data_IF_334207789576
#
_entry.id   IF_334207789576
#
_cell.length_a   1.000
_cell.length_b   1.000
_cell.length_c   1.000
_cell.angle_alpha   90.00
_cell.angle_beta   90.00
_cell.angle_gamma   90.00
#
_symmetry.space_group_name_H-M   'P 1'
#
loop_
_entity.id
_entity.type
_entity.pdbx_description
1 polymer ?
#
# COMPACT_ATOMS: atom_id res chain seq x y z
N UNK A 1 7.82 -9.94 -7.93
CA UNK A 1 8.91 -9.37 -7.86
C UNK A 1 10.31 -10.41 -6.81
N UNK A 2 11.24 -9.89 -7.35
CA UNK A 2 12.40 -10.62 -6.33
C UNK A 2 12.61 -12.19 -7.35
N UNK A 3 12.71 -13.29 -6.53
CA UNK A 3 12.76 -14.37 -7.04
C UNK A 3 11.52 -15.25 -6.59
N UNK A 4 10.60 -14.28 -6.45
CA UNK A 4 8.96 -15.35 -6.51
C UNK A 4 8.45 -15.46 -8.04
N UNK A 5 8.25 -16.75 -8.47
CA UNK A 5 7.13 -16.84 -9.53
C UNK A 5 6.19 -15.83 -9.46
N UNK A 6 5.68 -15.73 -10.99
CA UNK A 6 4.32 -14.81 -10.97
C UNK A 6 3.30 -15.53 -10.98
N UNK A 7 3.30 -16.94 -10.70
CA UNK A 7 2.12 -17.85 -10.83
C UNK A 7 1.11 -17.41 -11.72
N UNK A 8 -0.37 -17.86 -11.50
CA UNK A 8 -1.59 -17.56 -12.51
C UNK A 8 -2.55 -16.96 -11.85
N UNK A 9 -2.54 -17.00 -10.79
CA UNK A 9 -3.49 -16.00 -9.95
C UNK A 9 -3.65 -13.89 -10.49
N UNK A 10 -4.83 -13.64 -10.27
CA UNK A 10 -5.52 -12.45 -10.55
C UNK A 10 -4.22 -11.55 -9.70
N UNK A 11 -3.63 -10.55 -10.71
CA UNK A 11 -3.12 -9.59 -10.06
C UNK A 11 -3.31 -8.10 -9.76
N UNK A 12 -3.36 -8.81 -8.18
CA UNK A 12 -4.95 -7.46 -7.80
C UNK A 12 -4.31 -7.58 -6.28
N UNK A 13 -4.71 -6.27 -5.32
CA UNK A 13 -4.66 -6.06 -3.99
C UNK A 13 -4.95 -7.35 -3.43
N UNK A 14 -6.15 -7.25 -3.75
CA UNK A 14 -7.51 -8.33 -3.15
C UNK A 14 -6.56 -9.65 -2.86
N UNK A 15 -6.25 -10.16 -3.94
CA UNK A 15 -5.09 -12.10 -4.27
C UNK A 15 -3.69 -11.49 -3.25
N UNK A 16 -2.87 -10.33 -3.54
CA UNK A 16 -2.04 -10.26 -2.46
C UNK A 16 -2.23 -10.29 -1.08
N UNK A 17 -3.31 -9.56 -0.48
CA UNK A 17 -3.94 -9.89 0.79
C UNK A 17 -4.46 -11.29 0.94
N UNK A 18 -4.58 -12.09 0.46
CA UNK A 18 -4.67 -13.24 0.20
C UNK A 18 -3.26 -14.33 0.78
N UNK A 19 -2.37 -14.14 0.00
CA UNK A 19 -0.82 -14.47 -0.64
C UNK A 19 -0.36 -13.81 0.69
N UNK A 20 -0.43 -13.03 1.31
CA UNK A 20 0.30 -12.58 2.37
C UNK A 20 -0.11 -13.41 3.40
N UNK A 21 -1.71 -13.77 4.00
CA UNK A 21 -2.49 -14.59 4.62
C UNK A 21 -1.63 -16.04 4.98
N UNK A 22 -1.61 -16.56 3.58
CA UNK A 22 -1.02 -17.81 3.01
C UNK A 22 0.85 -17.85 3.62
N UNK A 23 0.97 -16.63 3.82
CA UNK A 23 2.48 -16.85 3.73
C UNK A 23 2.71 -16.87 5.09
N UNK A 24 2.21 -15.65 5.83
CA UNK A 24 2.25 -16.03 7.49
C UNK A 24 1.49 -17.47 8.13
N UNK A 25 0.50 -18.02 7.49
CA UNK A 25 0.03 -19.76 7.74
C UNK A 25 1.19 -20.48 7.25
N UNK A 26 1.69 -20.38 6.15
CA UNK A 26 2.73 -21.52 5.97
C UNK A 26 4.15 -21.17 7.05
N UNK A 27 4.13 -20.11 7.35
CA UNK A 27 5.48 -19.60 8.30
C UNK A 27 4.71 -19.89 10.03
N UNK A 28 3.80 -20.30 9.82
CA UNK A 28 3.36 -19.72 11.63
C UNK A 28 3.76 -19.25 12.26
N UNK A 29 2.83 -17.66 11.58
CA UNK A 29 2.96 -16.29 12.12
C UNK A 29 1.69 -15.78 12.53
N UNK A 30 1.30 -16.30 13.98
CA UNK A 30 -0.05 -16.28 14.34
C UNK A 30 -0.46 -14.46 14.61
N UNK A 31 0.52 -13.58 14.53
CA UNK A 31 0.13 -11.95 14.98
C UNK A 31 1.54 -11.53 14.36
N UNK A 32 1.75 -10.29 13.64
CA UNK A 32 2.77 -9.41 13.34
C UNK A 32 2.38 -7.50 13.56
N UNK A 33 3.11 -6.85 13.40
CA UNK A 33 3.31 -5.40 13.01
C UNK A 33 3.82 -5.34 11.41
N UNK A 34 2.63 -4.98 10.54
CA UNK A 34 2.92 -4.97 9.13
C UNK A 34 3.21 -3.50 8.62
N UNK A 35 4.63 -3.68 8.44
CA UNK A 35 4.78 -2.19 7.29
C UNK A 35 4.32 -2.45 5.93
N UNK A 36 3.87 -1.62 5.07
CA UNK A 36 3.39 -1.49 4.09
C UNK A 36 4.17 -0.19 3.45
N UNK A 37 4.72 0.00 2.07
CA UNK A 37 5.07 0.53 1.44
C UNK A 37 4.19 0.94 0.28
N UNK A 38 3.46 2.19 -0.54
CA UNK A 38 2.74 2.42 -1.29
C UNK A 38 1.75 1.21 -1.48
N UNK A 39 1.75 0.36 -2.73
CA UNK A 39 1.47 -1.02 -2.90
C UNK A 39 1.12 -1.93 -1.54
N UNK A 40 2.21 -2.13 -1.02
CA UNK A 40 2.19 -3.21 0.03
C UNK A 40 1.27 -2.23 1.09
N UNK A 41 0.90 -0.30 1.72
CA UNK A 41 0.28 -0.08 2.38
C UNK A 41 -1.06 -0.63 1.95
N UNK A 42 -1.87 -0.66 1.23
CA UNK A 42 -3.06 -1.16 0.30
C UNK A 42 -2.82 -2.24 0.35
N UNK A 43 -2.02 -3.31 0.28
CA UNK A 43 -2.35 -4.35 0.98
C UNK A 43 -2.67 -4.89 2.10
N UNK A 44 -2.01 -4.37 2.98
CA UNK A 44 -1.98 -4.07 4.41
C UNK A 44 -3.06 -3.50 5.27
N UNK A 45 -3.83 -2.85 4.69
CA UNK A 45 -4.79 -2.36 5.03
C UNK A 45 -6.02 -3.27 4.42
N UNK A 46 -6.03 -3.90 3.66
CA UNK A 46 -7.14 -4.82 2.90
C UNK A 46 -7.01 -6.19 3.89
N UNK A 47 -5.60 -6.84 3.99
CA UNK A 47 -5.32 -7.70 4.97
C UNK A 47 -5.77 -7.26 6.37
N UNK A 48 -5.38 -6.56 7.22
CA UNK A 48 -6.28 -6.24 8.44
C UNK A 48 -7.59 -6.11 9.17
N UNK A 49 -8.31 -5.38 7.63
CA UNK A 49 -9.95 -5.61 7.73
C UNK A 49 -10.51 -7.18 7.43
N UNK A 50 -9.70 -7.85 6.69
CA UNK A 50 -10.04 -9.47 6.82
C UNK A 50 -9.74 -10.28 7.87
N UNK A 51 -8.36 -10.24 8.56
CA UNK A 51 -8.17 -10.95 9.12
C UNK A 51 -7.35 -9.91 10.62
N UNK A 52 -7.82 -9.41 11.47
CA UNK A 52 -7.05 -8.20 12.82
C UNK A 52 -7.02 -8.85 13.56
N UNK A 53 -7.22 -10.02 13.95
CA UNK A 53 -6.57 -11.09 14.97
C UNK A 53 -5.30 -11.32 14.40
N UNK A 54 -4.57 -10.92 13.40
CA UNK A 54 -3.34 -11.43 13.23
C UNK A 54 -2.18 -10.21 12.67
N UNK A 55 -2.79 -8.89 13.54
CA UNK A 55 -2.33 -7.49 13.18
C UNK A 55 -2.36 -6.62 14.23
N UNK A 56 -0.82 -6.48 14.79
CA UNK A 56 -0.67 -5.95 16.39
C UNK A 56 -0.99 -4.74 15.68
N UNK A 57 -0.21 -3.97 14.56
CA UNK A 57 -0.46 -2.33 14.21
C UNK A 57 -0.26 -2.44 12.66
N UNK A 58 0.07 -1.06 12.29
CA UNK A 58 0.01 -1.10 10.84
C UNK A 58 0.91 0.18 10.67
N UNK A 59 1.61 0.04 9.91
CA UNK A 59 2.52 1.46 9.42
C UNK A 59 2.46 1.49 7.83
N UNK A 60 1.72 2.29 7.48
CA UNK A 60 0.91 2.69 6.25
C UNK A 60 1.80 3.82 5.31
N UNK A 61 3.33 3.57 4.72
CA UNK A 61 4.04 4.07 4.30
C UNK A 61 3.29 4.20 2.78
N UNK A 62 2.93 5.83 2.48
CA UNK A 62 2.50 6.26 0.93
C UNK A 62 1.35 5.34 0.43
N UNK A 63 0.40 4.51 1.90
CA UNK A 63 -0.81 4.15 0.74
C UNK A 63 -1.95 5.48 0.33
N UNK A 64 -2.97 4.59 -0.87
CA UNK A 64 -3.86 5.26 -0.73
C UNK A 64 -5.45 4.58 -0.91
N UNK A 65 -6.53 4.76 -1.05
CA UNK A 65 -7.58 4.02 -1.21
C UNK A 65 -8.22 3.90 -2.39
N UNK A 66 -7.76 5.12 -3.30
CA UNK A 66 -8.23 4.23 -4.78
C UNK A 66 -7.38 5.47 -5.64
N UNK A 67 -6.92 5.37 -7.33
CA UNK A 67 -6.15 5.82 -8.18
C UNK A 67 -6.56 7.49 -7.63
N UNK A 68 -7.81 7.84 -7.59
CA UNK A 68 -7.48 9.49 -7.67
C UNK A 68 -7.05 9.77 -6.27
N UNK A 69 -6.63 9.17 -5.08
CA UNK A 69 -5.54 9.27 -4.30
C UNK A 69 -4.03 9.96 -4.53
N UNK A 70 -4.21 9.39 -6.23
CA UNK A 70 -2.23 9.82 -6.65
C UNK A 70 -2.54 11.38 -7.14
N UNK A 71 -1.27 11.80 -7.59
CA UNK A 71 -1.25 13.60 -8.47
C UNK A 71 -1.48 12.94 -9.57
N UNK A 72 -2.64 13.92 -10.43
CA UNK A 72 -2.37 14.13 -11.77
C UNK A 72 -1.42 13.85 -12.37
N UNK A 73 -0.02 14.59 -12.27
CA UNK A 73 1.32 14.90 -13.22
C UNK A 73 1.68 13.17 -12.49
N UNK A 74 1.54 12.53 -12.09
CA UNK A 74 1.75 11.00 -11.77
C UNK A 74 1.21 9.93 -12.46
N UNK A 75 -0.20 10.50 -12.04
CA UNK A 75 -1.11 9.49 -12.77
C UNK A 75 -1.67 9.14 -14.14
N UNK A 76 -1.45 10.70 -15.03
CA UNK A 76 -1.67 10.82 -16.47
C UNK A 76 -0.79 9.67 -17.14
N UNK A 77 0.85 9.86 -16.78
CA UNK A 77 1.53 8.93 -17.45
C UNK A 77 1.60 7.51 -17.18
N UNK A 78 1.30 6.71 -15.90
CA UNK A 78 0.69 5.69 -15.63
C UNK A 78 -0.48 5.22 -16.46
N UNK A 79 -1.27 5.93 -16.80
CA UNK A 79 -2.63 5.85 -17.59
C UNK A 79 -2.32 5.33 -19.06
N UNK A 80 -0.98 6.45 -19.62
CA UNK A 80 -1.26 6.30 -20.99
C UNK A 80 -0.09 4.88 -21.18
N UNK A 81 0.71 4.80 -19.98
CA UNK A 81 1.74 3.50 -20.29
C UNK A 81 0.61 2.22 -20.30
N UNK A 82 -0.49 2.08 -19.03
CA UNK A 82 -1.27 1.21 -19.00
C UNK A 82 -2.00 0.76 -20.34
N UNK A 83 -2.39 1.80 -20.87
CA UNK A 83 -3.26 1.67 -22.37
C UNK A 83 -2.21 1.01 -23.32
N UNK A 84 -0.99 1.67 -23.56
CA UNK A 84 -0.29 1.26 -24.73
C UNK A 84 0.29 -0.10 -24.30
N UNK A 85 0.64 -0.16 -23.13
CA UNK A 85 1.19 -1.62 -22.83
C UNK A 85 -0.17 -2.91 -22.84
N UNK A 86 -1.33 -2.60 -22.49
CA UNK A 86 -2.79 -3.22 -22.45
C UNK A 86 -2.79 -4.05 -24.01
N UNK A 87 -2.65 -2.70 -24.92
CA UNK A 87 -2.98 -3.36 -26.90
C UNK A 87 -1.93 -4.32 -27.01
N UNK A 88 -0.63 -4.42 -26.32
CA UNK A 88 0.31 -5.47 -26.86
C UNK A 88 0.57 -6.32 -26.18
N UNK A 89 -0.44 -6.66 -25.04
CA UNK A 89 -0.18 -7.41 -23.93
C UNK A 89 -0.51 -9.31 -24.74
N UNK A 90 -1.37 -9.27 -25.41
CA UNK A 90 -1.70 -10.29 -25.95
C UNK A 90 -0.61 -10.67 -27.29
N UNK A 91 0.43 -10.57 -27.40
CA UNK A 91 1.13 -10.41 -28.31
C UNK A 91 2.92 -10.11 -27.74
N UNK A 92 2.90 -9.73 -26.51
CA UNK A 92 4.41 -9.86 -25.90
C UNK A 92 3.89 -9.82 -24.45
N UNK A 93 5.13 -11.13 -24.04
CA UNK A 93 4.95 -11.20 -22.19
C UNK A 93 5.25 -9.74 -21.69
N UNK A 94 6.17 -9.44 -22.46
CA UNK A 94 6.97 -8.02 -21.22
C UNK A 94 5.77 -6.62 -21.29
N UNK A 95 5.18 -6.72 -22.43
CA UNK A 95 3.75 -5.90 -22.62
C UNK A 95 2.77 -6.08 -21.40
N UNK A 96 2.63 -7.63 -21.61
CA UNK A 96 1.54 -8.30 -20.40
C UNK A 96 1.95 -7.79 -19.12
N UNK A 97 3.06 -8.21 -18.43
CA UNK A 97 3.30 -7.80 -17.38
C UNK A 97 3.60 -6.38 -16.63
N UNK A 98 4.17 -5.45 -17.66
CA UNK A 98 3.65 -4.14 -17.66
C UNK A 98 1.99 -3.59 -17.39
N UNK A 99 1.39 -4.15 -18.59
CA UNK A 99 0.02 -3.97 -18.08
C UNK A 99 -0.89 -4.50 -16.71
N UNK A 100 0.16 -5.51 -16.81
CA UNK A 100 -0.46 -5.83 -14.74
C UNK A 100 -0.40 -4.76 -13.79
N UNK A 101 1.31 -4.37 -14.10
CA UNK A 101 1.59 -3.56 -12.59
C UNK A 101 1.14 -2.32 -13.48
N UNK A 102 0.92 -1.63 -14.58
CA UNK A 102 0.39 -0.33 -14.44
C UNK A 102 -1.05 -0.51 -13.84
N UNK A 103 -1.77 -1.31 -14.19
CA UNK A 103 -2.55 -1.84 -14.02
C UNK A 103 -3.16 -1.96 -12.75
N UNK A 104 -2.61 -2.42 -11.85
CA UNK A 104 -2.75 -2.13 -10.12
C UNK A 104 -3.12 -0.48 -9.81
N UNK A 105 -2.05 0.41 -10.30
CA UNK A 105 -2.36 1.80 -10.08
C UNK A 105 -3.20 2.51 -11.07
N UNK A 106 -3.74 1.65 -11.65
CA UNK A 106 -4.86 2.51 -12.65
C UNK A 106 -6.19 2.23 -12.36
N UNK A 107 -6.50 0.61 -11.38
CA UNK A 107 -7.66 0.06 -11.16
C UNK A 107 -8.20 0.28 -9.74
N UNK A 108 -6.86 -0.08 -9.20
CA UNK A 108 -7.20 -0.05 -7.53
C UNK A 108 -6.23 0.77 -6.80
N UNK A 109 -5.97 0.83 -5.37
CA UNK A 109 -7.03 -0.19 -4.95
C UNK A 109 -9.05 0.73 -4.83
N UNK A 110 -9.52 -0.11 -4.45
CA UNK A 110 -10.75 0.43 -4.46
C UNK A 110 -11.13 -0.09 -2.78
N UNK A 111 -11.05 1.19 -2.28
CA UNK A 111 -11.24 0.98 -0.65
C UNK A 111 -11.78 2.25 -0.01
N UNK A 112 -13.38 1.86 0.84
CA UNK A 112 -14.04 3.07 0.79
C UNK A 112 -13.54 3.34 2.27
N UNK A 113 -13.49 4.92 2.47
CA UNK A 113 -13.27 5.16 3.65
C UNK A 113 -13.78 4.50 5.41
N UNK A 114 -15.28 4.17 4.70
CA UNK A 114 -16.22 3.35 5.72
C UNK A 114 -15.09 2.24 6.07
N UNK A 115 -14.53 1.67 5.43
CA UNK A 115 -14.27 0.52 5.70
C UNK A 115 -12.93 0.49 6.12
N UNK A 116 -12.42 1.46 6.72
CA UNK A 116 -11.24 1.40 7.55
C UNK A 116 -11.55 1.77 9.12
N UNK A 117 -12.91 1.66 9.18
CA UNK A 117 -13.35 1.83 10.47
C UNK A 117 -13.40 0.15 11.21
N UNK A 118 -13.32 -0.85 10.23
CA UNK A 118 -13.01 -2.37 10.38
C UNK A 118 -11.36 -2.68 10.98
N UNK A 119 -10.52 -1.47 10.71
CA UNK A 119 -8.96 -1.80 11.22
C UNK A 119 -8.61 -0.96 13.02
N UNK A 120 -9.25 -1.53 13.74
CA UNK A 120 -8.97 -1.45 15.15
C UNK A 120 -7.32 -1.16 16.22
N UNK A 121 -6.67 -1.91 15.34
CA UNK A 121 -5.56 -2.00 16.10
C UNK A 121 -4.85 -0.78 15.53
N UNK A 122 -3.63 -0.26 16.34
CA UNK A 122 -2.71 1.30 16.25
C UNK A 122 -2.23 1.07 15.00
N UNK A 123 -2.41 1.94 14.42
CA UNK A 123 -1.74 2.31 12.95
C UNK A 123 -0.87 3.73 12.72
N UNK A 124 0.28 3.57 12.29
CA UNK A 124 1.29 4.75 11.55
C UNK A 124 1.10 4.86 10.06
N UNK A 125 0.59 5.96 9.65
CA UNK A 125 -0.24 6.90 8.39
C UNK A 125 1.06 7.46 8.62
N UNK A 126 2.20 7.62 7.20
CA UNK A 126 3.08 7.91 6.63
C UNK A 126 3.32 8.70 5.63
N UNK A 127 3.43 9.88 5.02
CA UNK A 127 3.64 10.24 4.10
C UNK A 127 4.75 11.57 3.83
N UNK A 128 5.91 11.32 2.96
CA UNK A 128 6.50 12.51 2.25
C UNK A 128 5.86 13.92 2.25
N UNK A 129 6.46 15.08 1.95
CA UNK A 129 5.88 16.62 1.87
C UNK A 129 5.57 16.65 0.61
N UNK A 130 6.61 16.12 0.32
CA UNK A 130 6.30 16.33 -1.60
C UNK A 130 5.89 14.65 -2.60
N UNK A 131 4.86 13.67 -1.32
CA UNK A 131 4.74 12.45 -1.60
C UNK A 131 4.11 12.64 -3.30
N UNK A 132 4.03 11.43 -4.32
CA UNK A 132 3.13 11.34 -5.52
C UNK A 132 1.69 11.43 -5.04
N UNK A 133 1.73 10.78 -3.70
CA UNK A 133 -0.25 10.63 -3.32
C UNK A 133 -0.04 11.92 -2.76
N UNK A 134 -1.52 12.41 -2.51
CA UNK A 134 -1.89 13.77 -2.11
C UNK A 134 -2.21 13.90 -1.01
N UNK A 135 -1.45 14.65 -0.06
CA UNK A 135 -1.46 14.87 1.68
C UNK A 135 -3.24 14.63 2.07
N UNK A 136 -4.06 15.24 1.13
CA UNK A 136 -4.77 15.36 1.71
C UNK A 136 -5.60 13.87 1.87
N UNK A 137 -5.24 13.24 0.77
CA UNK A 137 -5.62 12.06 0.56
C UNK A 137 -4.97 10.82 1.67
N UNK A 138 -4.01 11.19 2.33
CA UNK A 138 -3.52 10.37 3.14
C UNK A 138 -3.56 11.03 4.45
N UNK A 139 -3.95 12.43 4.97
CA UNK A 139 -5.05 12.55 5.79
C UNK A 139 -6.15 12.02 6.08
N UNK A 140 -6.69 11.73 4.91
CA UNK A 140 -8.22 11.30 4.84
C UNK A 140 -7.97 9.71 5.59
N UNK A 141 -7.08 8.87 5.13
CA UNK A 141 -6.69 7.60 5.67
C UNK A 141 -6.42 7.52 6.83
N UNK A 142 -5.92 8.82 7.95
CA UNK A 142 -5.52 8.67 8.85
C UNK A 142 -6.65 9.03 9.65
N UNK A 143 -7.73 9.81 9.37
CA UNK A 143 -8.96 10.27 9.82
C UNK A 143 -10.31 9.24 9.92
N UNK A 144 -9.65 8.37 9.19
CA UNK A 144 -11.01 7.22 9.15
C UNK A 144 -10.34 5.92 10.17
N UNK A 145 -9.09 6.09 10.18
CA UNK A 145 -8.53 4.88 10.92
C UNK A 145 -8.86 5.26 12.92
N UNK A 146 -9.74 4.57 13.15
CA UNK A 146 -10.70 4.60 14.91
C UNK A 146 -8.92 4.87 15.81
N UNK A 147 -7.56 4.19 15.61
CA UNK A 147 -6.38 4.40 16.27
C UNK A 147 -5.47 4.81 15.33
N UNK A 148 -5.24 5.95 15.02
CA UNK A 148 -3.99 6.41 13.47
C UNK A 148 -3.31 7.60 14.02
N UNK A 149 -2.19 7.69 13.97
CA UNK A 149 -0.42 8.46 14.32
C UNK A 149 -1.02 8.90 12.85
N UNK A 150 -0.74 9.83 12.44
CA UNK A 150 -0.29 10.74 10.44
C UNK A 150 1.71 11.38 11.37
N UNK A 151 1.99 11.18 10.24
CA UNK A 151 3.44 11.67 10.45
C UNK A 151 3.73 11.94 8.63
N UNK A 152 4.01 13.30 8.88
CA UNK A 152 4.22 13.68 7.55
C UNK A 152 6.16 14.48 7.50
N UNK A 153 6.77 13.89 6.58
CA UNK A 153 7.95 13.80 6.96
C UNK A 153 8.64 14.42 5.59
N UNK A 154 9.77 15.04 5.65
CA UNK A 154 10.02 16.04 4.73
C UNK A 154 11.09 14.67 3.31
N UNK A 155 10.33 15.10 2.65
CA UNK A 155 10.98 14.04 1.62
C UNK A 155 9.75 13.32 0.62
N UNK A 156 10.05 13.34 -0.52
CA UNK A 156 9.08 12.44 -1.39
C UNK A 156 8.75 11.03 -1.06
N UNK A 157 8.02 10.83 -2.20
CA UNK A 157 7.39 9.20 -1.77
C UNK A 157 8.24 8.03 -0.98
N UNK A 158 9.37 7.82 -1.44
CA UNK A 158 10.69 7.33 -0.79
C UNK A 158 11.45 7.24 0.70
N UNK A 159 10.51 8.31 1.15
CA UNK A 159 10.94 8.92 2.83
C UNK A 159 12.01 8.15 3.53
N UNK A 160 11.59 6.55 3.50
CA UNK A 160 12.25 5.30 4.12
C UNK A 160 13.60 5.33 3.66
N UNK A 161 13.81 5.55 2.43
CA UNK A 161 14.96 5.58 1.69
C UNK A 161 15.76 6.82 1.94
N UNK A 162 14.80 7.98 1.66
CA UNK A 162 15.59 9.05 1.09
C UNK A 162 15.59 10.24 2.13
N UNK A 163 15.11 10.09 3.92
CA UNK A 163 14.97 10.81 5.23
C UNK A 163 14.73 9.26 5.92
N UNK A 164 15.84 8.36 6.26
CA UNK A 164 15.90 7.04 6.64
C UNK A 164 15.93 7.67 8.95
N UNK A 165 16.70 8.58 8.94
CA UNK A 165 16.73 8.97 10.23
C UNK A 165 14.90 9.68 10.60
N UNK A 166 14.66 10.33 10.10
CA UNK A 166 13.39 11.08 10.55
C UNK A 166 12.18 10.07 10.35
N UNK A 167 12.59 9.18 9.24
CA UNK A 167 11.53 7.25 9.26
C UNK A 167 11.40 6.74 10.20
N UNK A 168 12.76 6.36 11.05
CA UNK A 168 12.70 5.39 12.10
C UNK A 168 12.28 6.20 13.01
N UNK A 169 12.80 7.23 13.60
CA UNK A 169 12.31 7.77 14.65
C UNK A 169 10.78 8.52 15.02
N UNK A 170 9.70 8.23 13.46
CA UNK A 170 8.52 8.13 13.72
C UNK A 170 7.81 6.76 13.91
N UNK A 171 8.68 5.73 13.40
CA UNK A 171 8.64 4.12 13.43
C UNK A 171 8.93 3.84 15.05
N UNK A 172 9.88 4.29 15.47
CA UNK A 172 10.25 3.57 16.65
C UNK A 172 9.18 4.42 17.85
N UNK A 173 8.74 5.65 18.00
CA UNK A 173 7.99 6.33 18.79
C UNK A 173 6.87 5.49 18.38
N UNK A 174 6.20 4.94 17.39
CA UNK A 174 5.10 4.32 17.25
C UNK A 174 5.48 2.96 18.10
N UNK A 175 6.07 1.99 17.50
CA UNK A 175 6.49 0.92 18.09
C UNK A 175 6.29 0.80 19.49
N UNK A 176 6.97 1.91 20.52
CA UNK A 176 6.87 1.81 22.27
C UNK A 176 5.04 1.94 22.68
N UNK A 177 4.47 2.53 21.63
CA UNK A 177 3.25 2.47 21.90
C UNK A 177 1.97 1.44 22.08
N UNK A 178 2.40 0.12 21.01
CA UNK A 178 1.95 -0.96 20.54
C UNK A 178 2.81 -2.08 21.56
#
# INVERSE_FOLDING_TARGET
HGKSPRGDAPFTIEQFSCDLYDFMQGHQISNAIILGFSDGANIAMKFAMKHPGMVKGLILNGGNLEPMGVKRTTQIPIEIGYKIASRFAGKYEAAKRNAEMLGLMVNEPNIKPSELSLISMPALVVCGTKDMIKESHTKKIAEHLPNAKLAIIRGNHFIANKNPAAFNQEVEAFLKTI
#
